data_IF_842608773686
#
_entry.id   IF_842608773686
#
_cell.length_a   1.000
_cell.length_b   1.000
_cell.length_c   1.000
_cell.angle_alpha   90.00
_cell.angle_beta   90.00
_cell.angle_gamma   90.00
#
_symmetry.space_group_name_H-M   'P 1'
#
loop_
_entity.id
_entity.type
_entity.pdbx_description
1 polymer ?
#
# COMPACT_ATOMS: atom_id res chain seq x y z
N UNK A 1 -1.39 21.62 14.96
CA UNK A 1 -1.72 20.72 13.97
C UNK A 1 -1.50 19.72 15.09
N UNK A 2 -2.14 18.28 14.88
CA UNK A 2 -1.23 17.42 15.28
C UNK A 2 -0.27 16.67 14.74
N UNK A 3 0.96 16.12 15.71
CA UNK A 3 2.46 16.16 15.09
C UNK A 3 2.48 14.86 14.25
N UNK A 4 1.57 14.31 14.07
CA UNK A 4 1.31 12.86 13.13
C UNK A 4 0.00 12.29 12.70
N UNK A 5 -0.70 12.39 12.11
CA UNK A 5 -2.07 11.52 11.83
C UNK A 5 -2.05 10.07 12.76
N UNK A 6 -3.51 10.05 13.81
CA UNK A 6 -3.60 8.81 14.72
C UNK A 6 -3.88 7.85 14.15
N UNK A 7 -3.54 6.79 14.45
CA UNK A 7 -3.63 5.34 14.21
C UNK A 7 -5.01 4.99 13.62
N UNK A 8 -5.99 5.32 14.61
CA UNK A 8 -7.71 5.35 14.48
C UNK A 8 -8.24 6.17 12.78
N UNK A 9 -7.24 7.17 12.81
CA UNK A 9 -7.58 8.07 11.67
C UNK A 9 -7.02 7.04 10.61
N UNK A 10 -5.92 6.63 10.57
CA UNK A 10 -4.81 5.59 9.34
C UNK A 10 -6.01 4.12 8.64
N UNK A 11 -6.43 3.73 10.22
CA UNK A 11 -7.47 2.77 10.49
C UNK A 11 -8.54 3.04 9.57
N UNK A 12 -9.54 4.35 9.75
CA UNK A 12 -10.35 4.60 8.92
C UNK A 12 -10.57 5.46 7.18
N UNK A 13 -9.01 5.88 7.18
CA UNK A 13 -8.62 6.31 6.00
C UNK A 13 -7.97 5.08 4.85
N UNK A 14 -7.58 4.04 5.52
CA UNK A 14 -7.74 2.33 4.88
C UNK A 14 -8.54 2.18 4.47
N UNK A 15 -9.90 1.78 5.20
CA UNK A 15 -10.76 1.31 5.24
C UNK A 15 -11.57 2.07 3.83
N UNK A 16 -11.56 3.33 4.18
CA UNK A 16 -12.41 4.12 2.85
C UNK A 16 -11.67 3.84 1.44
N UNK A 17 -9.97 4.02 1.64
CA UNK A 17 -9.61 3.62 0.29
C UNK A 17 -10.08 2.19 -0.18
N UNK A 18 -10.06 1.19 1.10
CA UNK A 18 -10.31 -0.40 0.30
C UNK A 18 -11.85 -0.48 -0.46
N UNK A 19 -12.59 0.69 0.18
CA UNK A 19 -13.71 0.57 -0.61
C UNK A 19 -13.99 1.35 -1.92
N UNK A 20 -13.02 2.09 -2.52
CA UNK A 20 -12.61 2.96 -2.79
C UNK A 20 -12.22 2.15 -4.67
N UNK A 21 -11.78 1.11 -4.15
CA UNK A 21 -11.36 0.13 -4.82
C UNK A 21 -12.40 -0.99 -5.31
N UNK A 22 -12.36 -1.45 -4.32
CA UNK A 22 -13.88 -2.73 -4.24
C UNK A 22 -15.13 -2.39 -2.84
N UNK A 23 -15.95 -1.98 -3.54
CA UNK A 23 -17.24 -1.81 -2.59
C UNK A 23 -17.26 -2.74 -1.92
N UNK A 24 -17.24 -4.42 -2.40
CA UNK A 24 -18.14 -5.36 -1.97
C UNK A 24 -16.66 -5.91 -0.95
N UNK A 25 -16.07 -5.66 -0.37
CA UNK A 25 -14.31 -5.76 0.13
C UNK A 25 -14.66 -5.79 1.68
N UNK A 26 -14.47 -6.63 2.50
CA UNK A 26 -14.71 -6.64 3.58
C UNK A 26 -13.47 -6.39 4.65
N UNK A 27 -12.28 -6.55 4.11
CA UNK A 27 -10.78 -6.16 4.66
C UNK A 27 -11.41 -4.63 5.19
N UNK A 28 -10.22 -4.48 5.95
CA UNK A 28 -10.18 -3.21 6.52
C UNK A 28 -9.03 -2.13 5.80
N UNK A 29 -7.90 -3.19 6.01
CA UNK A 29 -6.74 -3.00 5.27
C UNK A 29 -6.31 -2.81 4.26
N UNK A 30 -5.40 -1.90 3.64
CA UNK A 30 -5.23 -1.63 2.42
C UNK A 30 -4.72 -2.86 1.52
N UNK A 31 -3.87 -3.17 2.51
CA UNK A 31 -2.28 -4.74 1.92
C UNK A 31 -3.07 -5.76 1.69
N UNK A 32 -3.84 -6.02 2.87
CA UNK A 32 -4.55 -7.00 2.48
C UNK A 32 -5.94 -6.94 1.21
N UNK A 33 -6.86 -5.92 0.87
CA UNK A 33 -7.26 -5.89 -0.06
C UNK A 33 -6.66 -5.81 -1.28
N UNK A 34 -5.08 -5.69 -1.41
CA UNK A 34 -4.51 -5.12 -2.81
C UNK A 34 -3.89 -6.62 -2.89
N UNK A 35 -3.62 -7.90 -1.51
CA UNK A 35 -3.38 -9.34 -1.90
C UNK A 35 -4.39 -9.76 -2.85
N UNK A 36 -5.80 -9.55 -2.05
CA UNK A 36 -7.03 -10.47 -2.26
C UNK A 36 -7.50 -9.96 -4.11
N UNK A 37 -7.68 -8.49 -4.09
CA UNK A 37 -7.44 -7.92 -5.58
C UNK A 37 -6.54 -8.80 -6.71
N UNK A 38 -5.38 -8.74 -6.08
CA UNK A 38 -3.98 -8.87 -7.48
C UNK A 38 -4.15 -10.42 -7.39
N UNK A 39 -4.54 -11.35 -6.23
CA UNK A 39 -4.38 -12.99 -6.43
C UNK A 39 -5.62 -13.35 -6.48
N UNK A 40 -6.64 -13.31 -5.74
CA UNK A 40 -7.77 -13.78 -6.55
C UNK A 40 -8.82 -13.19 -7.16
N UNK A 41 -8.78 -11.94 -7.60
CA UNK A 41 -9.56 -11.49 -8.34
C UNK A 41 -8.72 -11.27 -10.09
N UNK A 42 -7.57 -11.12 -9.89
CA UNK A 42 -6.63 -10.77 -11.42
C UNK A 42 -6.65 -9.84 -11.64
N UNK A 43 -6.70 -8.31 -10.92
CA UNK A 43 -6.80 -7.37 -11.17
C UNK A 43 -5.74 -6.72 -11.51
N UNK A 44 -5.41 -5.48 -12.93
CA UNK A 44 -4.06 -5.04 -12.93
C UNK A 44 -3.58 -4.08 -12.01
N UNK A 45 -1.75 -4.15 -11.92
CA UNK A 45 -1.67 -3.65 -10.62
C UNK A 45 -1.82 -1.66 -10.75
N UNK A 46 -2.78 -1.53 -11.63
CA UNK A 46 -3.32 0.06 -11.44
C UNK A 46 -4.61 0.21 -11.21
N UNK A 47 -5.26 -0.77 -11.25
CA UNK A 47 -6.84 -1.51 -10.82
C UNK A 47 -6.48 -1.95 -9.03
N UNK A 48 -5.43 -2.01 -8.19
CA UNK A 48 -5.55 -2.18 -6.84
C UNK A 48 -5.20 -1.33 -5.87
N UNK A 49 -5.57 -1.08 -4.63
CA UNK A 49 -5.56 0.01 -3.67
C UNK A 49 -3.64 0.03 -3.55
N UNK A 50 -3.24 1.33 -3.40
CA UNK A 50 -1.22 1.45 -2.64
C UNK A 50 -1.13 0.68 -1.80
N UNK A 51 0.16 0.52 -2.07
CA UNK A 51 0.50 -0.22 -0.54
C UNK A 51 -0.04 0.76 0.69
N UNK A 52 0.51 0.33 2.24
CA UNK A 52 -0.04 0.73 2.88
C UNK A 52 1.00 1.96 3.81
N UNK A 53 1.90 1.95 3.31
CA UNK A 53 3.58 2.61 2.96
C UNK A 53 3.27 3.84 2.35
N UNK A 54 2.70 3.44 0.95
CA UNK A 54 2.40 4.92 0.04
C UNK A 54 1.10 5.78 0.46
N UNK A 55 0.29 5.03 0.70
CA UNK A 55 -0.89 6.27 1.21
C UNK A 55 -0.30 6.57 2.98
N UNK A 56 0.18 5.68 3.20
CA UNK A 56 0.86 6.85 4.61
C UNK A 56 1.29 7.99 4.48
N UNK A 57 1.74 8.21 3.74
CA UNK A 57 2.76 9.54 2.64
C UNK A 57 1.79 10.28 2.12
N UNK A 58 0.89 9.56 1.13
CA UNK A 58 -0.26 10.85 0.96
C UNK A 58 -1.05 11.16 1.72
N UNK A 59 -1.36 10.53 2.64
CA UNK A 59 -2.35 10.91 3.94
C UNK A 59 -1.51 12.25 4.20
N UNK A 60 -0.34 12.11 4.62
CA UNK A 60 0.65 13.12 5.29
C UNK A 60 0.83 14.07 4.48
N UNK A 61 0.77 14.48 2.95
CA UNK A 61 1.02 15.29 2.46
C UNK A 61 -0.44 15.95 1.79
N UNK A 62 -1.47 15.34 2.10
CA UNK A 62 -3.06 16.27 2.39
C UNK A 62 -3.23 16.56 2.90
N UNK A 63 -2.63 16.16 4.40
CA UNK A 63 -2.68 16.65 5.67
C UNK A 63 -2.40 17.91 5.83
N UNK A 64 -1.11 18.00 5.18
CA UNK A 64 -0.16 18.90 5.38
C UNK A 64 -0.77 20.30 4.94
N UNK A 65 -1.39 20.06 3.10
CA UNK A 65 -1.72 20.74 2.25
C UNK A 65 -3.12 21.24 3.10
N UNK A 66 -3.92 20.94 3.04
CA UNK A 66 -4.92 21.32 4.44
C UNK A 66 -5.19 21.99 5.60
N UNK A 67 -3.59 21.76 6.25
CA UNK A 67 -3.22 22.35 7.51
C UNK A 67 -2.74 24.02 6.71
N UNK A 68 -2.34 24.19 5.60
CA UNK A 68 -2.17 25.21 4.83
C UNK A 68 -3.08 26.13 4.68
N UNK A 69 -3.89 25.48 4.06
CA UNK A 69 -5.45 26.00 3.33
C UNK A 69 -5.90 25.99 4.39
N UNK A 70 -6.39 26.46 5.67
CA UNK A 70 -6.57 26.63 6.87
C UNK A 70 -6.44 27.63 7.60
N UNK A 71 -5.31 27.56 7.22
CA UNK A 71 -4.15 29.43 7.92
C UNK A 71 -4.48 30.53 6.87
N UNK A 72 -5.32 30.33 5.77
CA UNK A 72 -5.07 31.57 5.17
C UNK A 72 -5.63 33.23 5.33
N UNK A 73 -6.08 32.91 7.29
CA UNK A 73 -6.14 34.38 7.33
C UNK A 73 -5.42 34.64 8.27
N UNK A 74 -4.33 33.73 8.92
CA UNK A 74 -3.47 34.26 9.88
C UNK A 74 -2.16 34.58 8.75
N UNK A 75 -1.52 35.48 9.14
CA UNK A 75 -0.42 36.38 8.69
C UNK A 75 0.86 35.72 9.57
N UNK A 76 1.69 35.31 8.69
CA UNK A 76 2.99 34.60 8.69
C UNK A 76 2.45 33.35 9.24
N UNK A 77 2.01 32.25 8.96
CA UNK A 77 2.03 31.43 9.79
C UNK A 77 2.60 29.99 9.73
N UNK A 78 2.88 29.54 11.31
CA UNK A 78 4.07 28.56 11.47
C UNK A 78 3.52 27.39 10.68
N UNK A 79 4.14 26.63 9.70
CA UNK A 79 3.94 25.61 9.11
C UNK A 79 4.58 24.25 9.99
N UNK A 80 4.10 23.04 9.57
CA UNK A 80 5.05 22.10 9.82
C UNK A 80 6.39 21.90 9.00
N UNK A 81 7.50 20.90 9.40
CA UNK A 81 8.28 20.79 8.23
C UNK A 81 7.84 19.77 7.45
N UNK A 82 8.39 20.11 5.91
CA UNK A 82 7.69 19.05 5.20
C UNK A 82 8.17 17.62 5.04
N UNK A 83 9.36 17.62 5.72
CA UNK A 83 10.17 16.24 5.83
C UNK A 83 9.18 15.30 6.47
N UNK A 84 8.45 15.51 7.63
CA UNK A 84 7.72 14.84 8.88
C UNK A 84 6.33 14.12 7.98
N UNK A 85 5.87 14.81 6.92
CA UNK A 85 4.89 15.09 6.32
C UNK A 85 5.02 14.59 4.94
N UNK A 86 5.66 13.68 4.50
CA UNK A 86 5.68 12.86 3.25
C UNK A 86 6.48 13.55 2.14
N UNK A 87 7.02 14.95 2.45
CA UNK A 87 8.29 15.13 1.52
C UNK A 87 9.48 14.77 1.49
N UNK A 88 10.21 15.06 0.66
CA UNK A 88 11.69 14.72 0.68
C UNK A 88 12.16 15.85 0.03
N UNK A 89 13.37 16.64 0.30
CA UNK A 89 14.63 17.93 0.08
C UNK A 89 15.23 17.17 -0.63
N UNK A 90 15.09 17.52 -1.72
CA UNK A 90 16.26 17.15 -3.15
C UNK A 90 17.00 18.54 -3.83
N UNK A 91 17.99 18.54 -4.28
CA UNK A 91 18.74 19.74 -5.04
C UNK A 91 18.00 20.41 -5.64
N UNK A 92 16.83 19.91 -6.22
CA UNK A 92 15.50 20.30 -6.98
C UNK A 92 14.42 21.31 -6.29
N UNK A 93 14.62 20.93 -4.86
CA UNK A 93 13.19 21.34 -3.97
C UNK A 93 12.64 20.34 -3.23
N UNK A 94 11.90 20.85 -2.60
CA UNK A 94 10.33 19.31 -2.33
C UNK A 94 10.26 18.63 -2.98
N UNK A 95 9.84 17.80 -2.74
CA UNK A 95 9.64 16.32 -3.93
C UNK A 95 8.84 15.41 -2.92
N UNK A 96 7.27 14.86 -3.90
CA UNK A 96 6.92 14.10 -2.75
C UNK A 96 7.96 12.35 -2.58
N UNK A 97 7.65 12.54 -0.88
CA UNK A 97 8.39 10.70 -0.43
C UNK A 97 7.00 10.13 -1.05
N UNK A 98 7.71 9.08 -2.32
CA UNK A 98 6.12 8.74 -2.40
C UNK A 98 5.85 6.95 -1.83
N UNK A 99 6.93 5.93 -0.96
CA UNK A 99 6.84 5.03 -0.51
C UNK A 99 7.89 5.13 0.44
N UNK A 100 8.14 4.24 1.78
CA UNK A 100 9.33 3.89 2.42
C UNK A 100 9.80 2.61 2.40
N UNK A 101 8.69 1.49 0.95
CA UNK A 101 9.12 0.25 0.86
C UNK A 101 10.65 0.20 -0.58
N UNK A 102 11.19 -0.35 -0.35
CA UNK A 102 12.31 -0.46 -1.76
C UNK A 102 11.08 -1.04 -2.95
N UNK A 103 12.15 -0.55 -4.09
CA UNK A 103 11.17 -1.21 -5.11
C UNK A 103 11.26 -2.70 -6.02
N UNK A 104 9.70 -2.30 -6.29
CA UNK A 104 9.72 -3.99 -5.99
C UNK A 104 10.50 -5.23 -6.58
N UNK A 105 10.94 -4.62 -8.44
CA UNK A 105 11.90 -5.37 -8.50
C UNK A 105 12.95 -5.77 -7.92
N UNK A 106 13.36 -5.17 -6.68
CA UNK A 106 14.33 -5.56 -6.06
C UNK A 106 13.83 -6.57 -4.90
N UNK A 107 12.57 -7.17 -4.51
CA UNK A 107 12.00 -7.09 -3.87
C UNK A 107 11.37 -8.55 -3.69
N UNK A 108 10.95 -8.68 -5.45
CA UNK A 108 9.50 -9.95 -6.24
C UNK A 108 10.42 -10.35 -6.84
N UNK A 109 10.99 -11.86 -6.60
CA UNK A 109 11.44 -12.63 -7.51
C UNK A 109 10.64 -13.61 -8.02
N UNK A 110 9.42 -13.37 -7.32
CA UNK A 110 8.77 -14.91 -7.87
C UNK A 110 7.00 -14.65 -7.58
N UNK A 111 6.79 -14.42 -8.90
CA UNK A 111 5.24 -14.18 -8.91
C UNK A 111 5.17 -15.40 -9.69
N UNK A 112 5.94 -16.78 -9.31
CA UNK A 112 5.72 -18.16 -9.28
C UNK A 112 4.22 -18.25 -8.56
N UNK A 113 3.59 -19.38 -9.58
CA UNK A 113 2.02 -19.85 -8.94
C UNK A 113 1.74 -21.41 -9.91
N UNK A 114 1.29 -22.07 -9.06
CA UNK A 114 1.10 -23.48 -9.31
C UNK A 114 -0.58 -23.55 -9.55
N UNK A 115 -0.34 -24.41 -10.38
CA UNK A 115 -2.30 -24.61 -10.51
C UNK A 115 -2.29 -25.99 -9.81
N UNK A 116 -1.44 -26.85 -8.36
CA UNK A 116 -2.09 -27.45 -7.81
C UNK A 116 -3.85 -27.35 -7.24
N UNK A 117 -4.57 -28.39 -7.43
CA UNK A 117 -5.62 -28.47 -6.46
C UNK A 117 -5.86 -29.06 -5.21
N UNK A 118 -4.38 -30.03 -5.30
CA UNK A 118 -4.59 -30.86 -3.72
C UNK A 118 -2.93 -31.37 -3.69
N UNK A 119 -2.50 -31.07 -2.13
CA UNK A 119 -1.05 -31.42 -2.35
C UNK A 119 -0.03 -31.14 -3.30
N UNK A 120 0.70 -30.50 -3.16
CA UNK A 120 1.66 -29.50 -3.30
C UNK A 120 3.26 -30.70 -3.39
N UNK A 121 3.39 -31.33 -4.37
CA UNK A 121 4.62 -32.67 -4.58
C UNK A 121 5.33 -32.48 -5.52
N UNK A 122 6.46 -33.00 -5.61
CA UNK A 122 7.27 -33.00 -7.01
C UNK A 122 7.20 -32.08 -8.51
N UNK A 123 5.43 -32.16 -8.40
CA UNK A 123 4.93 -31.82 -9.79
C UNK A 123 4.73 -30.27 -10.04
N UNK A 124 4.75 -29.40 -8.41
CA UNK A 124 4.44 -28.10 -8.32
C UNK A 124 5.46 -27.26 -8.74
N UNK A 125 5.03 -26.35 -9.11
CA UNK A 125 5.79 -25.66 -9.73
C UNK A 125 6.92 -24.53 -8.41
N UNK A 126 6.16 -24.57 -7.58
CA UNK A 126 6.77 -23.68 -6.49
C UNK A 126 7.42 -24.53 -5.68
N UNK A 127 6.80 -25.89 -5.45
CA UNK A 127 8.12 -26.62 -5.28
C UNK A 127 9.75 -26.85 -6.11
N UNK A 128 9.36 -26.81 -7.35
CA UNK A 128 10.30 -26.85 -7.73
C UNK A 128 11.12 -25.84 -7.89
N UNK A 129 10.67 -24.32 -7.80
CA UNK A 129 11.33 -23.46 -7.64
C UNK A 129 11.59 -23.15 -6.08
N UNK A 130 11.88 -24.37 -5.01
CA UNK A 130 12.16 -24.08 -4.01
C UNK A 130 11.43 -22.99 -2.95
N UNK A 131 10.32 -22.65 -3.47
CA UNK A 131 9.25 -21.89 -2.90
C UNK A 131 7.86 -22.23 -2.69
N UNK A 132 7.37 -21.34 -1.18
CA UNK A 132 5.89 -22.05 -0.60
C UNK A 132 5.04 -21.66 -1.56
N UNK A 133 3.81 -22.21 -1.77
CA UNK A 133 2.47 -21.54 -2.27
C UNK A 133 2.12 -20.36 -1.65
N UNK A 134 2.02 -19.68 -2.92
CA UNK A 134 0.97 -18.43 -2.30
C UNK A 134 -0.37 -18.17 -2.13
N UNK A 135 -1.21 -17.43 -2.29
CA UNK A 135 -2.55 -17.26 -2.45
C UNK A 135 -2.34 -16.43 -4.05
N UNK A 136 -1.19 -16.66 -5.03
CA UNK A 136 -1.24 -16.70 -6.00
C UNK A 136 -1.92 -18.27 -6.72
N UNK A 137 -1.49 -19.35 -6.13
CA UNK A 137 -1.26 -20.34 -6.66
C UNK A 137 -3.40 -20.53 -6.24
N UNK A 138 -3.17 -21.79 -7.42
CA UNK A 138 -4.86 -22.15 -7.79
C UNK A 138 -5.11 -23.30 -6.23
N UNK A 139 -3.84 -23.83 -5.07
CA UNK A 139 -4.17 -24.36 -3.59
C UNK A 139 -3.77 -23.34 -2.87
N UNK A 140 -3.92 -21.72 -3.16
CA UNK A 140 -4.27 -20.80 -2.10
C UNK A 140 -2.91 -20.39 -1.06
N UNK A 141 -2.33 -21.69 -0.93
CA UNK A 141 -1.44 -21.30 -0.09
C UNK A 141 -1.83 -22.84 1.13
N UNK A 142 -2.69 -23.24 0.69
CA UNK A 142 -3.35 -24.08 1.82
C UNK A 142 -2.71 -25.83 1.58
N UNK A 143 -0.83 -25.94 1.20
CA UNK A 143 -0.38 -26.97 0.92
C UNK A 143 0.51 -26.84 1.68
#
# INVERSE_FOLDING_TARGET
MPSDVSEESMSLLERFVVLMYDRTSDTMEVNDARKQLFAHKSRALENIPPTQAALQQHIKRASLQGNCWNQTLVLNPELPIPSDWGWTKEASGWQPLWTTLPEASKSCHELIHCGCKKGCTGRCKCTKAALKCTALCACSGDC
#
